data_IF_406954787162
#
_entry.id   IF_406954787162
#
_cell.length_a   1.000
_cell.length_b   1.000
_cell.length_c   1.000
_cell.angle_alpha   90.00
_cell.angle_beta   90.00
_cell.angle_gamma   90.00
#
_symmetry.space_group_name_H-M   'P 1'
#
loop_
_entity.id
_entity.type
_entity.pdbx_description
1 polymer ?
#
# COMPACT_ATOMS: atom_id res chain seq x y z
N UNK A 1 22.40 3.11 -9.84
CA UNK A 1 22.61 2.79 -8.55
C UNK A 1 22.53 1.67 -7.96
N UNK A 2 20.46 1.91 -7.29
CA UNK A 2 19.96 0.69 -7.22
C UNK A 2 19.73 -0.17 -8.28
N UNK A 3 18.92 0.59 -9.24
CA UNK A 3 18.75 -0.36 -10.61
C UNK A 3 19.93 -1.39 -10.90
N UNK A 4 21.12 -0.65 -11.40
CA UNK A 4 22.51 -1.70 -11.52
C UNK A 4 22.60 -2.80 -10.80
N UNK A 5 22.53 -2.35 -9.76
CA UNK A 5 22.92 -3.49 -8.58
C UNK A 5 21.68 -4.35 -8.41
N UNK A 6 20.66 -4.32 -8.58
CA UNK A 6 19.43 -5.42 -9.37
C UNK A 6 19.54 -5.96 -10.45
N UNK A 7 20.11 -5.26 -11.79
CA UNK A 7 20.37 -5.81 -13.10
C UNK A 7 21.74 -7.20 -12.93
N UNK A 8 22.48 -6.55 -11.88
CA UNK A 8 23.65 -7.17 -11.57
C UNK A 8 23.42 -8.49 -10.78
N UNK A 9 22.68 -8.19 -10.01
CA UNK A 9 21.86 -9.39 -9.23
C UNK A 9 21.21 -10.22 -9.99
N UNK A 10 20.36 -10.17 -10.65
CA UNK A 10 19.70 -10.58 -11.80
C UNK A 10 20.80 -11.56 -12.80
N UNK A 11 21.44 -10.82 -13.16
CA UNK A 11 22.16 -11.53 -14.22
C UNK A 11 23.13 -12.58 -13.37
N UNK A 12 23.57 -12.53 -12.20
CA UNK A 12 24.48 -13.23 -11.29
C UNK A 12 23.61 -14.48 -11.00
N UNK A 13 22.47 -14.27 -10.48
CA UNK A 13 21.19 -15.33 -10.34
C UNK A 13 21.13 -16.08 -11.92
N UNK A 14 20.67 -15.54 -12.98
CA UNK A 14 20.69 -16.35 -14.07
C UNK A 14 22.08 -16.60 -14.30
N UNK A 15 22.99 -16.77 -14.18
CA UNK A 15 24.29 -17.78 -14.80
C UNK A 15 24.45 -18.92 -13.80
N UNK A 16 23.43 -18.90 -12.61
CA UNK A 16 23.70 -20.49 -12.17
C UNK A 16 22.86 -21.66 -12.73
N UNK A 17 22.06 -20.64 -13.22
CA UNK A 17 20.89 -22.07 -14.17
C UNK A 17 21.36 -22.59 -15.96
N UNK A 18 20.99 -23.51 -16.09
CA UNK A 18 20.98 -24.03 -17.53
C UNK A 18 19.86 -23.19 -18.35
N UNK A 19 20.06 -23.55 -19.29
CA UNK A 19 19.64 -23.25 -20.58
C UNK A 19 18.03 -23.51 -20.52
N UNK A 20 17.65 -25.13 -20.33
CA UNK A 20 16.63 -25.43 -19.70
C UNK A 20 15.83 -24.63 -19.09
N UNK A 21 16.36 -24.66 -17.57
CA UNK A 21 15.63 -24.14 -16.16
C UNK A 21 15.29 -22.85 -16.54
N UNK A 22 16.05 -21.67 -17.20
CA UNK A 22 15.63 -21.11 -17.61
C UNK A 22 14.28 -20.96 -18.81
N UNK A 23 14.54 -21.56 -19.79
CA UNK A 23 12.82 -21.98 -20.22
C UNK A 23 11.94 -22.15 -19.53
N UNK A 24 11.94 -23.14 -18.52
CA UNK A 24 11.44 -23.50 -17.53
C UNK A 24 10.63 -22.47 -16.62
N UNK A 25 11.52 -21.25 -16.16
CA UNK A 25 11.38 -20.12 -15.83
C UNK A 25 10.81 -19.09 -16.58
N UNK A 26 10.98 -19.10 -18.07
CA UNK A 26 9.41 -18.01 -18.60
C UNK A 26 8.46 -18.69 -18.97
N UNK A 27 8.68 -19.94 -19.20
CA UNK A 27 7.09 -20.85 -18.92
C UNK A 27 5.95 -20.04 -17.86
N UNK A 28 6.83 -20.77 -16.67
CA UNK A 28 6.56 -20.25 -14.81
C UNK A 28 5.78 -18.77 -15.26
N UNK A 29 6.65 -17.88 -15.49
CA UNK A 29 6.31 -16.41 -15.73
C UNK A 29 4.70 -16.18 -16.43
N UNK A 30 4.52 -16.90 -17.55
CA UNK A 30 3.25 -16.89 -18.78
C UNK A 30 2.76 -17.24 -18.01
N UNK A 31 2.77 -18.37 -17.07
CA UNK A 31 1.79 -19.21 -16.16
C UNK A 31 1.14 -18.16 -14.95
N UNK A 32 1.92 -18.07 -14.45
CA UNK A 32 1.58 -16.54 -13.28
C UNK A 32 0.93 -15.67 -14.20
N UNK A 33 1.58 -15.57 -15.19
CA UNK A 33 0.47 -13.99 -16.09
C UNK A 33 -1.28 -14.93 -16.23
N UNK A 34 -1.44 -15.71 -16.75
CA UNK A 34 -2.85 -16.25 -17.17
C UNK A 34 -3.01 -16.61 -16.02
N UNK A 35 -2.91 -16.46 -14.94
CA UNK A 35 -3.62 -16.68 -13.19
C UNK A 35 -4.43 -15.03 -13.09
N UNK A 36 -3.72 -13.93 -13.73
CA UNK A 36 -4.25 -12.95 -13.19
C UNK A 36 -5.15 -12.01 -14.50
N UNK A 37 -5.28 -12.70 -15.59
CA UNK A 37 -6.14 -12.21 -17.02
C UNK A 37 -6.69 -13.24 -17.16
N UNK A 38 -7.94 -12.75 -17.70
CA UNK A 38 -9.09 -13.46 -18.11
C UNK A 38 -9.50 -12.91 -19.16
N UNK A 39 -10.03 -13.62 -20.28
CA UNK A 39 -10.98 -13.16 -21.73
C UNK A 39 -9.69 -12.52 -22.36
N UNK A 40 -8.60 -12.67 -22.96
CA UNK A 40 -8.04 -11.91 -24.00
C UNK A 40 -7.48 -10.40 -23.05
N UNK A 41 -7.02 -10.29 -22.16
CA UNK A 41 -6.62 -8.80 -21.56
C UNK A 41 -7.91 -8.44 -20.70
N UNK A 42 -9.09 -8.50 -21.29
CA UNK A 42 -10.29 -7.86 -20.15
C UNK A 42 -10.55 -8.06 -19.23
N UNK A 43 -10.61 -9.05 -18.49
CA UNK A 43 -10.97 -9.15 -17.26
C UNK A 43 -9.51 -9.34 -16.29
N UNK A 44 -8.99 -8.71 -14.89
CA UNK A 44 -8.44 -9.34 -13.96
C UNK A 44 -8.96 -10.17 -12.97
N UNK A 45 -8.34 -11.04 -12.53
CA UNK A 45 -8.33 -12.15 -11.80
C UNK A 45 -7.90 -11.78 -10.33
N UNK A 46 -8.88 -11.49 -8.97
CA UNK A 46 -8.04 -10.92 -7.90
C UNK A 46 -7.84 -12.63 -6.87
N UNK A 47 -6.16 -12.79 -6.81
CA UNK A 47 -6.34 -13.89 -6.09
C UNK A 47 -4.47 -13.96 -5.22
N UNK A 48 -4.34 -14.57 -4.27
CA UNK A 48 -3.05 -14.64 -3.89
C UNK A 48 -2.21 -15.96 -4.36
N UNK A 49 -2.15 -15.85 -5.92
CA UNK A 49 -1.06 -16.76 -6.89
C UNK A 49 0.00 -17.44 -5.71
N UNK A 50 1.21 -16.66 -5.62
CA UNK A 50 2.02 -16.96 -5.46
C UNK A 50 2.08 -17.15 -3.53
N UNK A 51 1.67 -16.61 -3.56
CA UNK A 51 1.41 -17.07 -1.71
C UNK A 51 0.59 -18.59 -1.47
N UNK A 52 0.11 -18.70 -1.98
CA UNK A 52 -0.77 -20.32 -2.38
C UNK A 52 0.29 -21.04 -2.97
N UNK A 53 0.90 -20.77 -4.05
CA UNK A 53 1.99 -21.90 -4.45
C UNK A 53 3.07 -22.09 -3.70
N UNK A 54 3.32 -20.97 -2.49
CA UNK A 54 4.59 -21.17 -1.81
C UNK A 54 3.95 -22.13 -0.78
N UNK A 55 3.07 -22.14 -0.39
CA UNK A 55 2.63 -23.35 0.62
C UNK A 55 2.03 -24.45 -0.13
N UNK A 56 1.82 -24.28 -1.38
CA UNK A 56 1.78 -25.60 -1.65
C UNK A 56 2.75 -26.59 -2.30
N UNK A 57 3.92 -25.70 -2.46
CA UNK A 57 5.09 -26.42 -3.12
C UNK A 57 6.17 -26.56 -1.62
N UNK A 58 5.59 -26.56 -0.23
CA UNK A 58 6.24 -26.25 1.09
C UNK A 58 7.33 -25.72 1.37
N UNK A 59 7.14 -24.50 0.29
CA UNK A 59 8.50 -23.66 0.83
C UNK A 59 9.00 -23.11 1.54
N UNK A 60 8.02 -22.85 2.20
CA UNK A 60 7.91 -23.08 3.91
C UNK A 60 8.96 -23.44 4.71
N UNK A 61 9.54 -24.50 4.72
CA UNK A 61 10.26 -25.62 4.99
C UNK A 61 11.37 -25.12 4.69
N UNK A 62 11.42 -24.44 3.98
CA UNK A 62 12.77 -24.27 3.59
C UNK A 62 13.14 -22.72 3.76
N UNK A 63 12.15 -21.77 3.86
CA UNK A 63 12.16 -20.48 3.77
C UNK A 63 11.48 -19.89 5.27
N UNK A 64 12.27 -19.98 6.72
CA UNK A 64 11.71 -19.37 7.83
C UNK A 64 10.80 -19.28 8.62
N UNK A 65 10.30 -20.77 8.24
CA UNK A 65 8.57 -20.94 8.38
C UNK A 65 7.46 -19.94 8.14
N UNK A 66 7.56 -19.44 7.01
CA UNK A 66 6.63 -18.31 6.58
C UNK A 66 5.49 -19.25 6.20
N UNK A 67 4.28 -18.61 7.07
CA UNK A 67 2.75 -18.97 6.73
C UNK A 67 2.29 -17.19 6.42
N UNK A 68 1.65 -17.36 5.21
CA UNK A 68 0.56 -16.27 4.68
C UNK A 68 -0.44 -16.41 5.11
N UNK A 69 -1.05 -15.54 5.12
CA UNK A 69 -2.74 -15.55 4.91
C UNK A 69 -3.64 -16.27 4.45
N UNK A 70 -4.47 -16.76 4.69
CA UNK A 70 -5.25 -17.45 3.23
C UNK A 70 -5.93 -16.27 2.94
N UNK A 71 -6.05 -16.60 1.31
CA UNK A 71 -6.99 -15.57 0.60
C UNK A 71 -8.07 -15.29 1.00
N UNK A 72 -8.95 -16.23 1.30
CA UNK A 72 -10.29 -15.89 1.73
C UNK A 72 -10.23 -15.14 3.05
N UNK A 73 -9.49 -15.11 3.77
CA UNK A 73 -9.03 -14.73 5.25
C UNK A 73 -8.78 -12.93 4.89
N UNK A 74 -7.95 -12.86 4.14
CA UNK A 74 -7.51 -11.25 3.69
C UNK A 74 -8.75 -11.07 2.69
N UNK A 75 -9.80 -11.40 2.26
CA UNK A 75 -10.90 -11.18 1.37
C UNK A 75 -12.10 -10.32 2.56
N UNK A 76 -11.92 -11.31 3.34
CA UNK A 76 -12.75 -11.10 4.59
C UNK A 76 -12.44 -9.61 5.53
N UNK A 77 -11.14 -9.47 5.64
CA UNK A 77 -10.73 -8.52 6.29
C UNK A 77 -11.03 -7.32 5.74
N UNK A 78 -10.94 -7.55 4.79
CA UNK A 78 -10.60 -6.05 3.48
C UNK A 78 -12.82 -5.71 3.07
N UNK A 79 -13.04 -6.80 3.60
CA UNK A 79 -14.84 -6.35 3.26
C UNK A 79 -15.08 -5.48 4.58
N UNK A 80 -14.51 -6.45 5.69
CA UNK A 80 -14.91 -5.54 7.30
C UNK A 80 -14.12 -3.91 7.24
N UNK A 81 -12.91 -4.05 6.64
CA UNK A 81 -12.07 -2.64 6.65
C UNK A 81 -12.60 -1.63 5.67
N UNK A 82 -12.61 -2.47 4.65
CA UNK A 82 -13.17 -1.34 3.15
C UNK A 82 -14.41 -1.53 2.28
N UNK A 83 -15.16 -2.58 3.22
CA UNK A 83 -16.71 -2.07 2.22
C UNK A 83 -17.54 -0.96 2.66
N UNK A 84 -19.09 -1.57 2.28
CA UNK A 84 -19.78 0.18 2.18
C UNK A 84 -19.78 0.72 3.23
N UNK A 85 -19.30 0.59 4.53
CA UNK A 85 -19.50 1.42 5.42
C UNK A 85 -17.87 1.62 5.98
N UNK A 86 -17.34 1.11 5.74
CA UNK A 86 -15.35 0.87 5.28
C UNK A 86 -15.23 1.90 4.81
N UNK A 87 -13.65 1.93 5.15
CA UNK A 87 -12.64 3.48 4.40
C UNK A 87 -13.17 3.87 3.17
N UNK A 88 -13.68 3.25 2.30
CA UNK A 88 -14.02 3.48 1.08
C UNK A 88 -15.22 4.48 1.07
N UNK A 89 -16.14 4.89 2.33
CA UNK A 89 -16.42 5.78 1.93
C UNK A 89 -15.67 7.04 2.29
N UNK A 90 -14.83 7.37 2.82
CA UNK A 90 -13.94 8.17 2.81
C UNK A 90 -13.45 9.24 0.88
N UNK A 91 -13.73 7.97 0.27
CA UNK A 91 -13.67 8.89 -1.28
C UNK A 91 -14.36 9.41 -1.58
N UNK A 92 -15.50 9.65 -1.12
CA UNK A 92 -16.93 10.94 -1.14
C UNK A 92 -16.10 12.02 -0.78
N UNK A 93 -15.13 12.23 -0.34
CA UNK A 93 -14.37 13.70 0.29
C UNK A 93 -12.94 13.60 0.32
N UNK A 94 -11.95 12.73 -0.25
CA UNK A 94 -10.86 12.47 -0.36
C UNK A 94 -10.90 12.13 -1.82
N UNK A 95 -9.53 12.67 -2.59
CA UNK A 95 -9.04 12.06 -3.84
C UNK A 95 -8.29 10.45 -4.07
N UNK A 96 -8.20 10.20 -2.60
CA UNK A 96 -7.52 8.38 -2.17
C UNK A 96 -7.79 8.43 -0.73
N UNK A 97 -7.24 7.08 -1.08
CA UNK A 97 -6.64 6.39 0.64
C UNK A 97 -5.47 6.01 0.13
N UNK A 98 -4.77 6.45 1.62
CA UNK A 98 -3.55 5.37 2.09
C UNK A 98 -3.40 4.22 3.01
N UNK A 99 -3.18 3.19 1.94
CA UNK A 99 -2.91 2.19 2.79
C UNK A 99 -1.57 1.28 3.33
N UNK A 100 -1.47 1.06 4.73
CA UNK A 100 -0.21 0.19 5.29
C UNK A 100 -0.43 -0.82 5.64
N UNK A 101 0.61 -2.15 4.82
CA UNK A 101 0.71 -3.17 5.56
C UNK A 101 1.95 -3.46 6.41
N UNK A 102 2.32 -3.59 7.21
CA UNK A 102 3.46 -3.39 7.64
C UNK A 102 4.31 -4.85 7.89
N UNK A 103 3.84 -6.26 7.21
CA UNK A 103 4.40 -7.18 7.03
C UNK A 103 3.89 -7.88 6.12
N UNK A 104 3.78 -7.58 4.80
CA UNK A 104 2.89 -7.45 3.89
C UNK A 104 2.92 -9.74 2.98
N UNK A 105 3.66 -10.10 3.69
CA UNK A 105 3.94 -11.36 2.83
C UNK A 105 3.96 -11.11 1.30
N UNK A 106 3.24 -12.52 0.44
CA UNK A 106 2.80 -12.30 -1.10
C UNK A 106 2.10 -10.93 -1.11
N UNK A 107 1.52 -10.10 -0.33
CA UNK A 107 0.98 -9.23 -0.62
C UNK A 107 -1.05 -9.67 -0.70
N UNK A 108 -1.51 -10.37 0.34
CA UNK A 108 -2.42 -10.87 0.09
C UNK A 108 -3.93 -9.96 0.82
N UNK A 109 -3.50 -9.57 1.32
CA UNK A 109 -4.41 -8.10 1.74
C UNK A 109 -4.43 -7.05 0.77
N UNK A 110 -3.16 -7.05 0.13
CA UNK A 110 -3.40 -5.32 -0.70
C UNK A 110 -4.39 -6.05 -2.01
N UNK A 111 -4.09 -7.36 -2.34
CA UNK A 111 -4.77 -7.68 -3.26
C UNK A 111 -6.33 -7.83 -3.28
N UNK A 112 -6.82 -8.53 -2.14
CA UNK A 112 -8.16 -8.81 -1.66
C UNK A 112 -8.65 -6.91 -1.17
N UNK A 113 -7.95 -6.02 -0.73
CA UNK A 113 -8.46 -4.94 -1.12
C UNK A 113 -8.55 -4.28 -2.98
N UNK A 114 -8.19 -4.42 -2.77
CA UNK A 114 -8.42 -4.17 -5.10
C UNK A 114 -9.41 -4.94 -5.49
N UNK A 115 -9.80 -6.28 -4.80
CA UNK A 115 -11.02 -6.91 -5.28
C UNK A 115 -12.25 -6.14 -5.23
N UNK A 116 -11.83 -5.58 -3.35
CA UNK A 116 -13.42 -5.31 -3.10
C UNK A 116 -13.94 -3.47 -3.72
N UNK A 117 -12.67 -2.68 -3.94
CA UNK A 117 -12.51 -1.57 -4.82
C UNK A 117 -13.40 -1.61 -5.71
N UNK A 118 -12.54 -2.80 -6.69
CA UNK A 118 -13.33 -2.86 -7.91
C UNK A 118 -14.87 -3.72 -7.85
N UNK A 119 -14.92 -4.14 -7.06
CA UNK A 119 -16.35 -4.75 -6.71
C UNK A 119 -17.37 -3.87 -6.14
N UNK A 120 -17.07 -2.63 -6.01
CA UNK A 120 -17.41 -1.42 -5.85
C UNK A 120 -17.56 -0.33 -6.99
N UNK A 121 -17.04 -0.69 -8.02
CA UNK A 121 -16.75 0.15 -8.69
C UNK A 121 -15.64 1.67 -8.85
N UNK A 122 -15.05 1.21 -7.49
CA UNK A 122 -13.88 2.21 -7.97
C UNK A 122 -12.35 1.92 -8.45
N UNK A 123 -12.07 2.51 -8.53
CA UNK A 123 -10.65 2.65 -9.62
C UNK A 123 -9.42 2.46 -8.69
N UNK A 124 -9.50 1.56 -7.61
CA UNK A 124 -8.30 1.03 -7.08
C UNK A 124 -6.64 1.63 -7.33
N UNK A 125 -6.50 1.51 -8.85
CA UNK A 125 -4.60 1.81 -9.42
C UNK A 125 -4.70 3.42 -8.90
N UNK A 126 -6.09 4.23 -9.03
CA UNK A 126 -6.07 5.76 -8.75
C UNK A 126 -6.11 6.08 -7.73
N UNK A 127 -6.82 4.76 -6.47
CA UNK A 127 -7.94 5.44 -5.66
C UNK A 127 -7.31 4.90 -4.41
N UNK A 128 -6.70 3.50 -4.17
CA UNK A 128 -6.12 3.00 -3.07
C UNK A 128 -4.65 2.66 -3.23
N UNK A 129 -3.47 3.96 -2.18
CA UNK A 129 -2.34 4.41 -2.39
C UNK A 129 -1.78 3.59 -1.32
N UNK A 130 -1.00 1.77 -1.82
CA UNK A 130 -0.58 1.03 -1.01
C UNK A 130 0.84 1.51 -0.56
N UNK A 131 1.28 1.08 0.73
CA UNK A 131 2.52 0.95 0.91
C UNK A 131 2.83 -0.37 1.80
N UNK A 132 3.51 -1.34 1.42
CA UNK A 132 4.18 -2.43 2.01
C UNK A 132 5.40 -2.51 2.42
N UNK A 133 5.43 -3.33 3.44
CA UNK A 133 6.79 -3.67 4.26
C UNK A 133 6.83 -4.87 4.68
N UNK A 134 8.01 -5.45 4.32
CA UNK A 134 8.18 -6.94 4.69
C UNK A 134 9.80 -6.91 4.98
N UNK A 135 10.47 -7.63 6.16
CA UNK A 135 11.71 -8.03 6.13
C UNK A 135 12.68 -9.05 5.05
N UNK A 136 11.62 -9.96 4.45
CA UNK A 136 11.61 -10.88 3.75
C UNK A 136 11.81 -10.53 2.37
N UNK A 137 12.66 -10.32 1.87
CA UNK A 137 12.97 -9.80 0.58
C UNK A 137 12.01 -10.42 -1.19
N UNK A 138 12.41 -12.04 -0.53
CA UNK A 138 11.37 -12.83 -1.46
C UNK A 138 9.45 -12.36 -1.10
N UNK A 139 9.01 -12.21 -0.09
CA UNK A 139 8.04 -11.13 0.33
C UNK A 139 8.08 -10.28 -0.70
N UNK A 140 8.73 -9.52 -0.48
CA UNK A 140 8.90 -7.85 -1.12
C UNK A 140 8.65 -8.51 -2.77
N UNK A 141 9.56 -9.06 -3.31
CA UNK A 141 9.45 -9.77 -4.75
C UNK A 141 7.81 -9.94 -5.22
N UNK A 142 6.90 -10.75 -4.05
CA UNK A 142 5.96 -11.74 -4.82
C UNK A 142 4.71 -10.58 -4.78
N UNK A 143 4.72 -9.67 -3.55
CA UNK A 143 3.86 -8.50 -3.56
C UNK A 143 4.24 -7.47 -4.50
N UNK A 144 5.25 -7.05 -5.23
CA UNK A 144 5.93 -6.10 -5.73
C UNK A 144 5.36 -7.35 -7.27
N UNK A 145 5.82 -8.67 -7.76
CA UNK A 145 4.69 -8.79 -9.03
C UNK A 145 3.41 -8.99 -8.86
N UNK A 146 2.89 -9.39 -7.83
CA UNK A 146 0.82 -9.43 -7.95
C UNK A 146 0.77 -8.54 -8.61
N UNK A 147 1.49 -7.11 -7.52
CA UNK A 147 0.55 -5.68 -7.46
C UNK A 147 0.70 -4.99 -8.86
N UNK A 148 1.82 -5.45 -9.59
CA UNK A 148 1.95 -4.65 -10.77
C UNK A 148 1.17 -5.78 -11.75
N UNK A 149 0.86 -7.02 -11.41
CA UNK A 149 0.11 -7.80 -12.73
C UNK A 149 -1.62 -7.52 -12.21
N UNK A 150 -2.21 -6.95 -11.57
CA UNK A 150 -3.53 -6.46 -11.08
C UNK A 150 -3.34 -4.72 -11.27
N UNK A 151 -2.34 -3.95 -11.64
CA UNK A 151 -2.53 -2.91 -11.54
C UNK A 151 -2.88 -1.69 -10.62
N UNK A 152 -1.78 -2.44 -9.89
CA UNK A 152 -2.54 -1.62 -8.00
C UNK A 152 -1.58 -0.35 -7.49
N UNK A 153 -1.53 0.79 -7.46
CA UNK A 153 -0.74 1.50 -6.89
C UNK A 153 -0.33 1.14 -5.24
N UNK A 154 1.01 0.82 -5.51
CA UNK A 154 2.08 0.56 -4.25
C UNK A 154 3.82 0.79 -4.47
N UNK A 155 4.08 1.40 -3.37
CA UNK A 155 5.17 1.39 -2.99
C UNK A 155 5.37 0.19 -1.87
N UNK A 156 6.48 -0.59 -2.01
CA UNK A 156 7.48 -1.62 -1.48
C UNK A 156 8.25 -1.69 -0.61
N UNK A 157 8.64 -1.63 0.15
CA UNK A 157 9.38 -1.51 1.01
C UNK A 157 10.30 -3.03 1.28
N UNK A 158 11.83 -3.33 1.09
CA UNK A 158 12.26 -4.14 1.89
C UNK A 158 13.01 -3.39 3.02
N UNK A 159 12.21 -3.81 4.26
CA UNK A 159 12.49 -3.31 5.37
C UNK A 159 12.19 -4.07 6.97
N UNK A 160 13.08 -3.71 7.74
CA UNK A 160 12.44 -4.00 9.37
C UNK A 160 11.65 -2.76 10.21
N UNK A 161 10.12 -3.49 9.66
CA UNK A 161 9.07 -2.39 10.33
C UNK A 161 8.84 -1.94 11.32
N UNK A 162 9.50 -2.82 12.80
CA UNK A 162 9.83 -2.29 14.18
C UNK A 162 11.44 -1.36 14.16
N UNK A 163 12.52 -1.87 13.68
CA UNK A 163 13.34 -1.36 13.78
C UNK A 163 13.26 0.49 12.91
N UNK A 164 12.37 0.07 12.09
CA UNK A 164 12.70 1.41 11.09
C UNK A 164 13.62 0.98 9.38
N UNK A 165 14.63 -0.05 10.02
CA UNK A 165 15.41 -0.17 9.03
C UNK A 165 15.24 -0.55 7.73
N UNK A 166 15.61 0.50 6.79
CA UNK A 166 15.27 0.94 5.55
C UNK A 166 16.60 -0.24 4.68
N UNK A 167 16.00 -1.29 3.91
CA UNK A 167 17.23 -1.20 2.33
C UNK A 167 17.06 -1.52 1.53
N UNK A 168 15.94 -1.44 1.14
CA UNK A 168 15.30 -1.12 -0.83
C UNK A 168 13.74 -0.55 -1.05
N UNK A 169 13.86 -0.24 -1.95
CA UNK A 169 12.09 0.17 -2.08
C UNK A 169 11.94 -0.10 -4.03
N UNK A 170 10.59 -0.35 -3.97
CA UNK A 170 10.22 -1.22 -5.18
C UNK A 170 8.22 -0.60 -5.62
N UNK A 171 8.65 0.36 -6.61
CA UNK A 171 7.45 1.08 -6.91
C UNK A 171 7.08 0.21 -7.91
N UNK A 172 5.21 0.12 -7.99
CA UNK A 172 4.58 -0.86 -8.99
C UNK A 172 4.59 0.24 -10.30
N UNK A 173 4.12 0.03 -11.20
CA UNK A 173 3.89 0.83 -12.87
C UNK A 173 2.44 1.97 -12.40
N UNK A 174 1.53 1.47 -11.75
CA UNK A 174 0.57 2.06 -11.22
C UNK A 174 0.56 3.18 -10.31
N UNK A 175 1.93 2.61 -9.40
CA UNK A 175 2.26 4.41 -8.75
C UNK A 175 3.02 5.10 -9.22
N UNK A 176 3.63 4.76 -10.19
CA UNK A 176 4.13 5.69 -11.02
C UNK A 176 3.54 6.63 -11.61
N UNK A 177 2.74 5.75 -12.61
CA UNK A 177 1.65 6.25 -13.48
C UNK A 177 0.42 7.08 -13.02
N UNK A 178 0.04 6.89 -11.93
CA UNK A 178 -1.05 7.82 -11.22
C UNK A 178 -0.40 8.79 -9.95
N UNK A 179 0.97 9.39 -10.97
CA UNK A 179 1.89 10.24 -9.60
C UNK A 179 1.91 10.35 -8.14
N UNK A 180 1.66 8.75 -7.71
CA UNK A 180 1.31 8.90 -6.56
C UNK A 180 1.78 9.43 -5.65
N UNK A 181 3.36 9.68 -5.70
CA UNK A 181 4.45 9.95 -4.67
C UNK A 181 3.99 11.61 -4.63
N UNK A 182 3.93 12.47 -5.59
CA UNK A 182 3.08 13.49 -5.37
C UNK A 182 2.12 14.03 -4.95
N UNK A 183 0.83 13.11 -5.37
CA UNK A 183 -0.08 13.01 -4.58
C UNK A 183 -0.19 13.16 -3.21
N UNK A 184 0.50 11.81 -2.32
CA UNK A 184 0.48 11.91 -1.26
C UNK A 184 1.22 12.97 -0.53
N UNK A 185 2.44 13.67 -1.24
CA UNK A 185 3.52 14.90 -0.96
C UNK A 185 2.50 16.21 -0.48
N UNK A 186 1.44 16.60 -1.48
CA UNK A 186 0.41 17.84 -1.85
C UNK A 186 -0.58 17.26 -0.45
N UNK A 187 -0.89 15.98 -0.24
CA UNK A 187 -2.42 15.70 0.97
C UNK A 187 -1.50 16.11 2.07
N UNK A 188 0.06 15.73 2.58
CA UNK A 188 0.37 16.15 4.03
C UNK A 188 1.04 17.38 3.81
N UNK A 189 1.04 17.90 2.93
CA UNK A 189 1.44 19.57 3.32
C UNK A 189 -0.10 20.43 3.55
N UNK A 190 -0.89 19.80 2.48
CA UNK A 190 -1.79 20.90 2.78
C UNK A 190 -2.57 20.15 4.18
N UNK A 191 -2.63 18.91 5.03
CA UNK A 191 -2.86 18.83 6.00
C UNK A 191 -2.19 19.57 7.26
N UNK A 192 -0.94 19.34 7.10
CA UNK A 192 0.36 20.53 7.70
C UNK A 192 -0.27 21.70 7.70
N UNK A 193 -0.42 22.88 6.70
CA UNK A 193 -1.26 23.75 7.12
C UNK A 193 -2.51 23.88 7.22
N UNK A 194 -3.12 22.97 7.09
CA UNK A 194 -4.99 23.20 7.77
C UNK A 194 -4.68 22.91 9.49
N UNK A 195 -3.78 21.82 9.73
CA UNK A 195 -3.47 22.01 11.63
C UNK A 195 -3.18 23.92 11.81
N UNK A 196 -1.99 23.80 10.83
CA UNK A 196 -1.39 25.38 11.21
C UNK A 196 -2.71 26.44 11.72
N UNK A 197 -3.29 26.63 10.33
CA UNK A 197 -4.50 27.21 10.47
C UNK A 197 -5.50 27.26 11.67
N UNK A 198 -5.28 25.60 11.47
CA UNK A 198 -6.48 25.18 12.66
C UNK A 198 -6.06 26.01 13.87
N UNK A 199 -4.76 25.83 14.30
CA UNK A 199 -4.23 26.50 15.84
C UNK A 199 -3.93 27.81 16.03
N UNK A 200 -3.89 28.81 15.00
CA UNK A 200 -3.71 29.96 14.83
C UNK A 200 -5.20 30.53 15.32
N UNK A 201 -5.97 29.79 14.31
CA UNK A 201 -7.51 30.03 14.78
C UNK A 201 -8.01 30.35 16.05
N UNK A 202 -7.83 28.96 16.47
CA UNK A 202 -8.15 28.46 18.11
C UNK A 202 -7.40 29.70 18.70
N UNK A 203 -6.20 29.99 18.78
CA UNK A 203 -5.47 30.85 19.79
C UNK A 203 -5.87 32.04 19.55
N UNK A 204 -6.37 32.66 18.39
CA UNK A 204 -7.45 33.82 18.05
C UNK A 204 -8.59 33.70 19.11
N UNK A 205 -9.08 33.24 19.05
CA UNK A 205 -10.47 32.79 20.01
C UNK A 205 -10.04 32.91 21.07
N UNK A 206 -9.59 32.13 21.35
CA UNK A 206 -8.52 32.36 23.08
C UNK A 206 -8.71 33.75 23.66
N UNK A 207 -7.35 34.25 22.60
CA UNK A 207 -7.61 35.64 22.83
C UNK A 207 -8.45 36.94 22.83
N UNK A 208 -9.75 36.51 22.03
CA UNK A 208 -11.17 37.20 22.37
C UNK A 208 -11.85 36.89 23.61
N UNK A 209 -11.64 35.69 24.04
CA UNK A 209 -12.44 35.40 25.46
C UNK A 209 -11.84 35.95 26.47
N UNK A 210 -10.53 35.95 26.27
CA UNK A 210 -9.81 36.36 27.41
C UNK A 210 -9.68 37.48 27.70
N UNK A 211 -9.65 38.82 26.73
CA UNK A 211 -9.97 40.09 26.39
C UNK A 211 -11.53 40.67 26.36
N UNK A 212 -12.60 39.98 26.30
CA UNK A 212 -14.04 39.76 26.66
C UNK A 212 -14.21 39.88 28.26
N UNK A 213 -13.73 38.35 29.02
CA UNK A 213 -13.71 38.63 30.60
C UNK A 213 -12.98 39.75 30.97
N UNK A 214 -11.85 40.08 30.52
CA UNK A 214 -11.05 40.87 30.87
C UNK A 214 -11.77 42.64 31.15
N UNK A 215 -12.70 42.88 30.24
CA UNK A 215 -13.09 44.13 29.85
C UNK A 215 -15.21 44.08 30.79
N UNK A 216 -14.95 43.07 30.74
CA UNK A 216 -16.81 42.38 31.53
C UNK A 216 -15.62 42.91 33.24
N UNK A 217 -14.58 42.37 33.37
CA UNK A 217 -14.15 42.70 35.06
C UNK A 217 -14.07 43.77 35.41
N UNK A 218 -13.44 44.90 34.38
CA UNK A 218 -12.72 46.19 34.61
C UNK A 218 -14.51 46.86 34.74
N UNK A 219 -15.48 46.67 34.04
CA UNK A 219 -16.85 46.88 34.51
C UNK A 219 -17.51 46.86 35.06
N UNK A 220 -17.35 45.61 36.08
CA UNK A 220 -17.64 45.61 37.54
C UNK A 220 -17.30 46.34 38.45
N UNK A 221 -15.42 46.55 38.53
CA UNK A 221 -14.71 47.55 39.06
C UNK A 221 -15.17 49.18 39.16
N UNK A 222 -15.98 49.52 38.24
CA UNK A 222 -16.26 51.13 38.30
C UNK A 222 -17.16 51.23 38.36
N UNK A 223 -18.48 50.12 38.73
CA UNK A 223 -19.68 50.51 39.49
C UNK A 223 -20.18 50.81 41.18
N UNK A 224 -19.39 51.53 41.66
CA UNK A 224 -18.93 51.85 43.20
C UNK A 224 -19.35 53.14 42.88
#
# INVERSE_FOLDING_TARGET
>A
MEAEKRIETFKRTASKYSQEELKHYQCFKAEIMNEFIKKDGEEIVFQDVLGVLFHELELQNHYKGQFFTPYDVSLAMSKISLGINGYLNNLENEDFIELLEPTCGAGGMAIASCQIASESNINYSAKLIWTLQDLDLMCVYMSYIQLNLIGAAAVIHHMNSLSIEHFDTFYTLAYVANNCLERVKAKRQIEKFRKAFDFIKNMEYEDKEEKEKETKQEQYVFDF
#
